data_IF_989240803820
#
_entry.id   IF_989240803820
#
_cell.length_a   1.000
_cell.length_b   1.000
_cell.length_c   1.000
_cell.angle_alpha   90.00
_cell.angle_beta   90.00
_cell.angle_gamma   90.00
#
_symmetry.space_group_name_H-M   'P 1'
#
loop_
_entity.id
_entity.type
_entity.pdbx_description
1 polymer ?
#
# COMPACT_ATOMS: atom_id res chain seq x y z
N UNK A 1 -6.70 -18.39 -10.69
CA UNK A 1 -6.30 -18.46 -8.72
C UNK A 1 -7.41 -19.35 -8.55
N UNK A 2 -7.13 -20.12 -7.87
CA UNK A 2 -7.98 -20.98 -6.91
C UNK A 2 -7.95 -19.94 -5.37
N UNK A 3 -9.25 -19.01 -5.78
CA UNK A 3 -8.93 -18.33 -4.33
C UNK A 3 -9.56 -18.81 -3.12
N UNK A 4 -10.28 -20.00 -2.71
CA UNK A 4 -11.16 -20.64 -1.63
C UNK A 4 -9.40 -21.54 -0.88
N UNK A 5 -8.28 -21.99 -1.79
CA UNK A 5 -7.37 -22.21 -1.09
C UNK A 5 -5.65 -20.92 -0.52
N UNK A 6 -5.96 -20.12 -1.59
CA UNK A 6 -5.46 -19.23 -1.21
C UNK A 6 -5.23 -18.75 -0.13
N UNK A 7 -4.42 -17.34 0.50
CA UNK A 7 -4.13 -16.79 1.73
C UNK A 7 -4.90 -14.98 1.00
N UNK A 8 -5.11 -14.94 2.54
CA UNK A 8 -5.68 -13.48 2.43
C UNK A 8 -5.19 -12.16 1.29
N UNK A 9 -3.58 -12.21 1.42
CA UNK A 9 -2.90 -11.51 0.94
C UNK A 9 -2.41 -11.78 -0.30
N UNK A 10 -2.80 -13.09 -0.47
CA UNK A 10 -2.31 -13.19 -2.45
C UNK A 10 -3.41 -12.71 -2.63
N UNK A 11 -4.65 -13.45 -1.97
CA UNK A 11 -6.01 -12.49 -2.86
C UNK A 11 -5.69 -11.33 -2.98
N UNK A 12 -5.35 -10.55 -2.16
CA UNK A 12 -5.30 -8.98 -1.57
C UNK A 12 -4.30 -8.37 -3.31
N UNK A 13 -3.04 -9.21 -3.15
CA UNK A 13 -2.33 -9.06 -4.14
C UNK A 13 -2.62 -9.66 -5.75
N UNK A 14 -3.45 -10.22 -5.99
CA UNK A 14 -3.61 -10.52 -7.24
C UNK A 14 -5.21 -10.13 -7.75
N UNK A 15 -5.80 -8.65 -6.64
CA UNK A 15 -7.12 -8.13 -6.99
C UNK A 15 -6.21 -6.94 -7.57
N UNK A 16 -4.97 -6.03 -6.33
CA UNK A 16 -3.77 -5.24 -6.94
C UNK A 16 -3.27 -5.15 -8.37
N UNK A 17 -2.62 -6.47 -8.82
CA UNK A 17 -2.10 -6.82 -9.79
C UNK A 17 -2.87 -6.97 -11.04
N UNK A 18 -4.07 -7.31 -11.02
CA UNK A 18 -5.13 -7.18 -12.00
C UNK A 18 -5.98 -5.74 -12.05
N UNK A 19 -6.34 -5.39 -11.20
CA UNK A 19 -6.44 -3.44 -11.62
C UNK A 19 -5.54 -2.91 -11.90
N UNK A 20 -4.12 -3.29 -11.49
CA UNK A 20 -3.24 -1.95 -12.10
C UNK A 20 -3.15 -0.94 -11.73
N UNK A 21 -3.64 -0.59 -10.76
CA UNK A 21 -3.91 0.77 -10.01
C UNK A 21 -4.09 0.51 -8.51
N UNK A 22 -4.04 1.62 -7.84
CA UNK A 22 -4.01 1.68 -6.44
C UNK A 22 -5.95 1.91 -5.70
N UNK A 23 -6.00 1.05 -5.08
CA UNK A 23 -7.92 1.22 -4.67
C UNK A 23 -8.17 1.68 -3.12
N UNK A 24 -9.02 1.73 -2.67
CA UNK A 24 -9.49 2.31 -1.36
C UNK A 24 -9.32 0.90 -0.64
N UNK A 25 -8.65 1.27 0.79
CA UNK A 25 -8.24 -0.21 1.34
C UNK A 25 -9.26 -0.48 2.21
N UNK A 26 -10.45 -0.41 2.27
CA UNK A 26 -11.91 -0.36 2.55
C UNK A 26 -12.37 -1.96 1.46
N UNK A 27 -12.11 -1.04 -0.15
CA UNK A 27 -12.74 -2.08 -1.12
C UNK A 27 -11.75 -3.44 -1.37
N UNK A 28 -10.37 -3.12 -1.13
CA UNK A 28 -9.54 -4.08 -1.19
C UNK A 28 -10.19 -5.15 0.21
N UNK A 29 -10.05 -4.86 1.29
CA UNK A 29 -10.18 -5.68 2.44
C UNK A 29 -11.87 -6.39 1.95
N UNK A 30 -12.96 -5.93 1.73
CA UNK A 30 -13.94 -6.24 1.05
C UNK A 30 -13.89 -7.22 0.08
N UNK A 31 -13.38 -6.80 -1.28
CA UNK A 31 -12.72 -7.75 -2.10
C UNK A 31 -12.50 -9.11 -1.98
N UNK A 32 -11.04 -9.25 -1.07
CA UNK A 32 -10.36 -9.76 -0.48
C UNK A 32 -11.63 -11.14 0.22
N UNK A 33 -12.27 -10.53 1.22
CA UNK A 33 -13.16 -11.37 1.72
C UNK A 33 -14.50 -12.18 0.64
N UNK A 34 -15.11 -11.49 -0.03
CA UNK A 34 -16.09 -11.68 -1.30
C UNK A 34 -15.35 -13.19 -1.94
N UNK A 35 -14.05 -12.95 -2.73
CA UNK A 35 -13.61 -13.95 -3.53
C UNK A 35 -12.72 -14.97 -2.63
N UNK A 36 -12.44 -14.77 -0.88
CA UNK A 36 -12.12 -15.97 -0.82
C UNK A 36 -13.53 -16.91 -0.52
N UNK A 37 -14.56 -16.58 -0.59
CA UNK A 37 -15.91 -17.25 -0.32
C UNK A 37 -15.82 -18.26 0.77
N UNK A 38 -15.36 -18.01 1.62
CA UNK A 38 -14.71 -18.53 3.53
C UNK A 38 -16.28 -18.40 4.00
N UNK A 39 -17.32 -19.52 4.64
CA UNK A 39 -17.93 -19.41 5.60
C UNK A 39 -17.31 -18.56 6.84
N UNK A 40 -18.22 -17.20 6.82
CA UNK A 40 -17.72 -16.25 7.75
C UNK A 40 -19.03 -16.16 8.89
N UNK A 41 -18.15 -16.83 10.26
CA UNK A 41 -19.56 -16.59 11.50
C UNK A 41 -19.85 -14.77 11.50
N UNK A 42 -18.79 -14.20 11.30
CA UNK A 42 -18.80 -12.71 11.66
C UNK A 42 -18.64 -11.71 10.81
N UNK A 43 -19.02 -10.77 9.87
CA UNK A 43 -18.16 -10.13 8.64
C UNK A 43 -16.84 -9.44 9.87
N UNK A 44 -17.25 -8.50 10.98
CA UNK A 44 -16.06 -8.01 11.32
C UNK A 44 -14.99 -8.50 11.95
N UNK A 45 -15.17 -10.29 12.29
CA UNK A 45 -13.80 -10.42 12.48
C UNK A 45 -13.35 -10.77 11.48
N UNK A 46 -13.50 -11.14 10.14
CA UNK A 46 -12.93 -11.14 8.75
C UNK A 46 -12.57 -9.83 8.47
N UNK A 47 -13.13 -8.99 8.39
CA UNK A 47 -12.72 -7.52 8.21
C UNK A 47 -11.55 -7.38 9.09
N UNK A 48 -11.18 -7.43 10.38
CA UNK A 48 -9.96 -7.90 11.56
C UNK A 48 -9.15 -8.38 11.26
N UNK A 49 -9.06 -9.93 10.36
CA UNK A 49 -8.40 -10.32 10.50
C UNK A 49 -8.02 -10.37 9.09
N UNK A 50 -8.50 -10.46 7.73
CA UNK A 50 -7.94 -9.45 6.49
C UNK A 50 -6.87 -8.30 6.84
N UNK A 51 -8.08 -7.29 7.20
CA UNK A 51 -7.26 -5.89 7.64
C UNK A 51 -5.60 -6.31 8.47
N UNK A 52 -5.47 -6.82 9.31
CA UNK A 52 -4.47 -7.61 10.14
C UNK A 52 -3.15 -7.70 8.81
N UNK A 53 -3.90 -8.94 7.90
CA UNK A 53 -2.51 -9.99 7.19
C UNK A 53 -2.11 -8.83 6.68
N UNK A 54 -3.19 -8.01 5.71
CA UNK A 54 -2.74 -7.05 4.79
C UNK A 54 -1.68 -5.82 5.69
N UNK A 55 -2.29 -5.63 6.85
CA UNK A 55 -1.24 -4.38 7.34
C UNK A 55 0.20 -5.08 7.41
N UNK A 56 0.39 -6.48 8.05
CA UNK A 56 1.78 -6.67 8.48
C UNK A 56 2.54 -7.44 7.14
N UNK A 57 1.77 -7.36 5.99
CA UNK A 57 2.41 -8.08 5.00
C UNK A 57 3.22 -6.86 3.91
N UNK A 58 4.56 -6.64 4.08
CA UNK A 58 5.47 -5.92 3.19
C UNK A 58 4.76 -5.66 1.66
N UNK A 59 4.37 -6.16 0.85
CA UNK A 59 4.24 -6.49 -0.20
C UNK A 59 3.27 -5.01 -0.79
N UNK A 60 2.53 -4.61 0.40
CA UNK A 60 1.71 -3.28 0.37
C UNK A 60 1.65 -2.43 1.03
N UNK A 61 1.52 -1.10 0.66
CA UNK A 61 1.74 0.24 0.75
C UNK A 61 0.90 1.37 0.78
N UNK A 62 0.61 2.31 1.55
CA UNK A 62 -0.31 3.32 1.36
C UNK A 62 0.17 4.28 0.52
N UNK A 63 -0.47 4.56 -0.39
CA UNK A 63 -0.21 5.49 -1.26
C UNK A 63 -0.78 7.17 -1.08
N UNK A 64 -1.52 6.90 -0.27
CA UNK A 64 -2.47 8.25 -0.05
C UNK A 64 -4.30 8.43 -0.18
N UNK A 65 -4.53 9.22 1.51
CA UNK A 65 -6.33 9.22 0.98
C UNK A 65 -6.59 8.00 0.92
N UNK A 66 -6.07 7.05 1.90
CA UNK A 66 -6.74 5.79 1.67
C UNK A 66 -6.32 4.52 0.81
N UNK A 67 -5.78 5.16 -0.15
CA UNK A 67 -5.69 4.79 -1.12
C UNK A 67 -4.12 3.25 -0.58
N UNK A 68 -4.80 1.93 -1.31
CA UNK A 68 -3.21 1.31 -1.08
C UNK A 68 -3.11 0.39 -2.64
N UNK A 69 -1.66 0.16 -2.48
CA UNK A 69 -0.99 -0.29 -3.66
C UNK A 69 0.01 -1.27 -3.38
N UNK A 70 0.85 -2.00 -4.50
CA UNK A 70 1.83 -2.67 -4.13
C UNK A 70 3.37 -2.13 -4.27
N UNK A 71 3.82 -2.60 -3.14
CA UNK A 71 5.67 -1.88 -3.46
C UNK A 71 6.36 -1.89 -4.41
N UNK A 72 6.06 -2.66 -5.26
CA UNK A 72 6.56 -2.58 -6.52
C UNK A 72 6.14 -1.56 -7.95
N UNK A 73 5.07 -0.83 -7.87
CA UNK A 73 4.23 0.02 -8.55
C UNK A 73 5.49 1.45 -8.24
N UNK A 74 5.95 1.35 -7.61
CA UNK A 74 7.10 2.36 -6.73
C UNK A 74 7.89 1.84 -6.20
N UNK A 75 9.42 1.46 -7.62
CA UNK A 75 10.41 0.83 -7.06
C UNK A 75 11.27 1.72 -5.97
N UNK A 76 12.02 1.73 -4.74
CA UNK A 76 12.89 2.80 -4.67
C UNK A 76 13.74 3.62 -5.51
N UNK A 77 13.61 4.84 -5.60
CA UNK A 77 14.35 5.32 -6.18
C UNK A 77 16.02 5.12 -5.51
N UNK A 78 16.51 3.79 -6.78
CA UNK A 78 18.03 4.16 -6.26
C UNK A 78 18.56 5.26 -6.11
N UNK A 79 18.92 5.35 -4.95
CA UNK A 79 19.95 6.17 -4.90
C UNK A 79 21.17 6.32 -5.87
N UNK A 80 21.20 6.48 -6.75
CA UNK A 80 22.64 6.34 -7.80
C UNK A 80 23.30 7.62 -6.87
N UNK A 81 24.46 7.07 -6.62
CA UNK A 81 25.25 8.06 -6.11
C UNK A 81 25.25 8.69 -7.46
N UNK A 82 24.78 10.24 -8.13
CA UNK A 82 24.97 10.50 -9.55
C UNK A 82 26.17 11.43 -9.74
N UNK A 83 27.50 11.38 -10.21
CA UNK A 83 28.35 12.06 -11.29
C UNK A 83 27.31 13.10 -11.63
N UNK A 84 26.66 13.90 -11.45
CA UNK A 84 26.21 15.37 -12.13
C UNK A 84 25.14 15.19 -13.37
N UNK A 85 24.48 16.39 -13.18
CA UNK A 85 23.80 17.07 -14.50
C UNK A 85 22.70 16.44 -14.87
N UNK A 86 21.68 17.15 -15.49
CA UNK A 86 20.44 17.05 -16.00
C UNK A 86 19.18 17.77 -15.45
N UNK A 87 19.01 18.78 -15.18
CA UNK A 87 17.31 19.40 -15.05
C UNK A 87 16.31 18.84 -15.01
N UNK A 88 15.27 18.86 -14.58
CA UNK A 88 13.75 18.93 -15.02
C UNK A 88 13.08 18.68 -14.12
N UNK A 89 12.35 18.07 -13.05
CA UNK A 89 11.30 18.07 -12.64
C UNK A 89 10.71 18.08 -10.77
N UNK A 90 11.08 18.44 -9.77
CA UNK A 90 11.06 18.75 -8.53
C UNK A 90 10.74 19.70 -7.65
N UNK A 91 9.96 20.76 -8.23
CA UNK A 91 9.23 21.35 -6.73
C UNK A 91 8.19 21.39 -6.07
N UNK A 92 7.63 20.55 -6.08
CA UNK A 92 6.76 19.77 -5.32
C UNK A 92 6.97 18.70 -4.13
N UNK A 93 7.76 17.37 -4.76
CA UNK A 93 8.42 16.76 -4.23
C UNK A 93 8.88 17.37 -2.85
N UNK A 94 10.06 18.31 -3.48
CA UNK A 94 11.05 18.73 -2.50
C UNK A 94 10.30 19.67 -0.90
N UNK A 95 9.07 19.98 -1.46
CA UNK A 95 8.80 21.00 -0.73
C UNK A 95 7.93 20.22 0.49
N UNK A 96 7.43 18.79 0.40
CA UNK A 96 6.12 18.23 0.88
C UNK A 96 8.01 17.85 2.29
N UNK A 97 8.76 16.94 1.29
CA UNK A 97 9.92 16.99 2.08
C UNK A 97 10.19 17.36 3.40
N UNK A 98 10.54 18.91 3.05
CA UNK A 98 11.34 20.39 4.01
C UNK A 98 10.35 20.18 5.42
N UNK A 99 9.13 20.13 4.69
CA UNK A 99 7.98 20.31 6.00
C UNK A 99 8.06 19.38 6.50
N UNK A 100 8.04 18.08 6.17
CA UNK A 100 8.11 17.18 6.94
C UNK A 100 9.49 17.02 8.59
N UNK A 101 10.62 17.32 7.96
CA UNK A 101 11.52 17.24 8.48
C UNK A 101 11.66 18.57 9.73
N UNK A 102 11.09 19.79 9.28
CA UNK A 102 10.86 21.07 10.11
C UNK A 102 10.08 20.55 11.68
N UNK A 103 8.89 19.69 10.99
CA UNK A 103 8.12 19.43 11.66
C UNK A 103 8.20 18.55 12.96
N UNK A 104 9.50 17.50 12.00
CA UNK A 104 9.84 16.76 13.20
C UNK A 104 10.85 17.22 14.46
N UNK A 105 11.55 18.23 14.06
CA UNK A 105 12.43 18.50 15.03
C UNK A 105 12.01 19.51 15.90
N UNK A 106 10.63 20.25 15.75
CA UNK A 106 9.54 20.90 16.35
C UNK A 106 8.79 20.22 17.70
N UNK A 107 8.70 19.22 17.50
CA UNK A 107 8.60 17.84 18.51
C UNK A 107 9.25 17.53 19.17
N UNK A 108 10.83 17.69 19.22
CA UNK A 108 12.47 17.41 19.95
C UNK A 108 12.52 17.90 21.17
N UNK A 109 11.86 19.20 21.26
CA UNK A 109 12.25 20.78 22.05
C UNK A 109 10.93 20.96 22.82
#
# INVERSE_FOLDING_TARGET
MDFVNSSEVDIAYHILTQKGQTIYYKDLVLEVIEKKHKPVQSLAAAISEVYTLINMDSRFHYEGDGQWGLTEWNPPEVKRHNSRTGAGKSKAANKAINNRQKKLESIQE
#
